data_IF_764219278813
#
_entry.id   IF_764219278813
#
_cell.length_a   1.000
_cell.length_b   1.000
_cell.length_c   1.000
_cell.angle_alpha   90.00
_cell.angle_beta   90.00
_cell.angle_gamma   90.00
#
_symmetry.space_group_name_H-M   'P 1'
#
loop_
_entity.id
_entity.type
_entity.pdbx_description
1 polymer ?
#
# COMPACT_ATOMS: atom_id res chain seq x y z
N UNK A 1 27.46 -8.44 1.20
CA UNK A 1 27.21 -7.49 1.72
C UNK A 1 25.50 -6.78 0.87
N UNK A 2 25.93 -6.65 -0.09
CA UNK A 2 24.40 -6.29 -1.05
C UNK A 2 23.67 -7.61 -0.95
N UNK A 3 24.21 -8.69 -1.31
CA UNK A 3 22.75 -9.92 -1.01
C UNK A 3 21.83 -10.53 -0.07
N UNK A 4 22.22 -9.71 1.08
CA UNK A 4 21.48 -9.73 2.61
C UNK A 4 20.36 -8.81 2.21
N UNK A 5 20.74 -7.89 1.76
CA UNK A 5 19.21 -6.77 1.52
C UNK A 5 18.60 -7.16 0.31
N UNK A 6 19.18 -8.27 -0.81
CA UNK A 6 18.28 -8.40 -1.71
C UNK A 6 17.31 -9.76 -1.24
N UNK A 7 18.02 -10.85 0.02
CA UNK A 7 17.31 -11.89 0.52
C UNK A 7 16.10 -11.15 1.04
N UNK A 8 16.08 -9.93 2.41
CA UNK A 8 15.08 -9.51 2.79
C UNK A 8 14.01 -8.75 1.96
N UNK A 9 14.12 -8.07 0.64
CA UNK A 9 13.43 -7.26 0.36
C UNK A 9 12.93 -8.55 -0.98
N UNK A 10 13.42 -9.54 -0.87
CA UNK A 10 12.24 -10.80 -1.82
C UNK A 10 11.01 -11.00 -0.85
N UNK A 11 11.23 -10.87 0.41
CA UNK A 11 10.59 -11.77 1.34
C UNK A 11 9.19 -11.17 1.30
N UNK A 12 8.36 -12.34 1.58
CA UNK A 12 6.58 -12.17 2.23
C UNK A 12 6.49 -10.74 3.02
N UNK A 13 7.41 -10.57 3.81
CA UNK A 13 8.01 -9.44 5.18
C UNK A 13 7.55 -8.23 4.22
N UNK A 14 8.07 -7.74 3.20
CA UNK A 14 7.91 -6.47 2.72
C UNK A 14 6.98 -6.45 1.93
N UNK A 15 5.47 -7.47 1.70
CA UNK A 15 4.89 -7.31 1.05
C UNK A 15 3.57 -6.93 2.23
N UNK A 16 3.76 -7.95 3.72
CA UNK A 16 3.34 -7.72 4.80
C UNK A 16 3.24 -6.22 5.28
N UNK A 17 4.73 -5.84 5.63
CA UNK A 17 4.77 -4.30 6.01
C UNK A 17 3.89 -3.18 5.53
N UNK A 18 4.18 -3.20 3.74
CA UNK A 18 3.36 -2.48 2.61
C UNK A 18 1.91 -2.97 3.02
N UNK A 19 1.28 -4.17 3.51
CA UNK A 19 0.00 -4.02 3.94
C UNK A 19 -0.52 -3.10 5.33
N UNK A 20 0.34 -3.31 5.97
CA UNK A 20 0.38 -3.30 7.64
C UNK A 20 0.29 -1.35 7.60
N UNK A 21 1.40 -1.25 7.07
CA UNK A 21 1.44 0.27 7.08
C UNK A 21 0.00 1.03 6.58
N UNK A 22 -0.39 0.61 5.31
CA UNK A 22 -1.65 1.01 4.26
C UNK A 22 -2.83 1.19 5.28
N UNK A 23 -2.86 -0.10 6.12
CA UNK A 23 -3.99 -0.34 6.76
C UNK A 23 -3.91 0.82 7.89
N UNK A 24 -2.31 0.72 8.66
CA UNK A 24 -2.58 1.98 10.07
C UNK A 24 -2.66 3.51 10.08
N UNK A 25 -2.32 3.63 8.74
CA UNK A 25 -2.72 4.51 7.67
C UNK A 25 -4.58 5.40 7.53
N UNK A 26 -4.80 4.45 6.84
CA UNK A 26 -6.54 4.36 6.81
C UNK A 26 -7.13 4.63 8.05
N UNK A 27 -6.59 3.47 9.54
CA UNK A 27 -6.81 3.72 10.67
C UNK A 27 -6.72 5.13 11.51
N UNK A 28 -5.31 5.59 10.77
CA UNK A 28 -5.66 6.60 11.53
C UNK A 28 -6.38 7.71 11.03
N UNK A 29 -6.60 7.69 9.74
CA UNK A 29 -7.77 8.82 8.81
C UNK A 29 -8.68 8.50 9.24
N UNK A 30 -9.13 7.93 9.93
CA UNK A 30 -10.61 7.37 9.62
C UNK A 30 -10.76 7.99 11.79
N UNK A 31 -9.69 7.63 12.41
CA UNK A 31 -10.08 8.14 13.79
C UNK A 31 -9.68 9.91 13.67
N UNK A 32 -9.23 10.56 13.04
CA UNK A 32 -9.51 12.17 12.30
C UNK A 32 -11.19 12.28 12.32
N UNK A 33 -11.79 11.30 11.50
CA UNK A 33 -13.06 11.49 11.17
C UNK A 33 -14.49 11.57 12.15
N UNK A 34 -13.79 9.95 12.68
CA UNK A 34 -14.40 9.73 13.72
C UNK A 34 -14.47 10.54 15.14
N UNK A 35 -13.44 10.74 15.76
CA UNK A 35 -12.52 10.69 17.01
C UNK A 35 -12.66 12.25 16.76
N UNK A 36 -12.64 12.96 16.06
CA UNK A 36 -12.38 14.49 16.32
C UNK A 36 -13.42 15.08 15.14
N UNK A 37 -14.15 14.65 14.44
CA UNK A 37 -15.52 15.51 13.72
C UNK A 37 -15.25 16.01 12.86
N UNK A 38 -14.21 16.30 12.08
CA UNK A 38 -13.25 17.01 11.34
C UNK A 38 -14.42 16.54 9.81
N UNK A 39 -14.84 17.51 8.88
CA UNK A 39 -14.98 17.29 7.62
C UNK A 39 -14.16 17.07 6.94
N UNK A 40 -14.36 15.81 6.26
CA UNK A 40 -13.07 15.57 4.91
C UNK A 40 -12.85 16.79 4.16
N UNK A 41 -11.58 16.90 4.32
CA UNK A 41 -11.33 17.65 2.94
C UNK A 41 -10.87 17.10 1.36
N UNK A 42 -11.37 17.20 0.05
CA UNK A 42 -11.04 16.65 -1.28
C UNK A 42 -9.80 15.83 -0.96
N UNK A 43 -8.77 16.62 -0.94
CA UNK A 43 -7.36 16.23 -0.74
C UNK A 43 -7.55 14.89 -0.13
N UNK A 44 -7.87 14.42 0.95
CA UNK A 44 -7.62 13.69 2.46
C UNK A 44 -8.61 12.39 1.50
N UNK A 45 -9.55 12.89 0.73
CA UNK A 45 -10.40 11.48 -0.10
C UNK A 45 -9.57 10.69 -1.04
N UNK A 46 -9.11 11.49 -2.15
CA UNK A 46 -8.14 11.12 -2.88
C UNK A 46 -6.65 10.50 -2.54
N UNK A 47 -6.29 10.59 -1.08
CA UNK A 47 -5.30 9.97 -0.63
C UNK A 47 -5.57 8.70 0.19
N UNK A 48 -6.84 8.66 0.60
CA UNK A 48 -7.70 7.44 0.64
C UNK A 48 -7.47 6.40 -0.25
N UNK A 49 -7.78 6.89 -1.11
CA UNK A 49 -8.24 5.95 -2.47
C UNK A 49 -6.97 5.65 -3.17
N UNK A 50 -6.17 6.57 -2.61
CA UNK A 50 -4.80 5.67 -3.40
C UNK A 50 -3.88 4.97 -2.56
N UNK A 51 -4.26 4.80 -1.25
CA UNK A 51 -3.63 3.98 0.01
C UNK A 51 -4.24 2.67 -0.27
N UNK A 52 -6.01 2.76 -0.37
CA UNK A 52 -7.16 1.71 -0.45
C UNK A 52 -6.37 0.58 -1.93
N UNK A 53 -5.68 1.40 -3.46
CA UNK A 53 -5.45 1.01 -4.66
C UNK A 53 -3.75 0.36 -3.88
N UNK A 54 -3.01 0.98 -2.75
CA UNK A 54 -1.51 0.26 -2.67
C UNK A 54 -1.95 -0.81 -1.89
N UNK A 55 -3.48 -1.00 -0.98
CA UNK A 55 -3.66 -1.98 -0.07
C UNK A 55 -3.76 -3.46 -0.89
N UNK A 56 -4.68 -3.05 -1.93
CA UNK A 56 -5.25 -4.35 -3.44
C UNK A 56 -3.91 -4.65 -3.41
N UNK A 57 -2.69 -3.55 -3.80
CA UNK A 57 -1.61 -4.41 -4.71
C UNK A 57 -0.69 -5.19 -3.84
N UNK A 58 -0.77 -4.78 -2.29
CA UNK A 58 -0.41 -5.53 -1.59
C UNK A 58 -1.01 -7.22 -1.09
N UNK A 59 -2.13 -7.05 -1.04
CA UNK A 59 -2.85 -8.53 -1.11
C UNK A 59 -2.71 -9.20 -2.27
N UNK A 60 -2.58 -8.69 -2.89
CA UNK A 60 -2.22 -9.30 -4.49
C UNK A 60 -0.49 -10.20 -4.67
N UNK A 61 0.20 -9.06 -4.12
CA UNK A 61 1.70 -9.45 -3.61
C UNK A 61 1.94 -10.70 -2.56
N UNK A 62 1.02 -10.47 -1.47
CA UNK A 62 1.16 -11.33 -0.46
C UNK A 62 0.73 -12.93 -0.95
N UNK A 63 -0.35 -12.73 -1.76
CA UNK A 63 -1.35 -14.49 -2.03
C UNK A 63 -0.47 -15.22 -2.75
N UNK A 64 0.56 -14.46 -3.68
CA UNK A 64 1.83 -15.61 -4.16
C UNK A 64 2.96 -14.50 -4.55
N UNK A 65 4.31 -14.77 -3.64
CA UNK A 65 5.41 -14.76 -4.24
C UNK A 65 6.39 -15.62 -5.31
N UNK A 66 5.88 -16.52 -5.49
CA UNK A 66 6.46 -17.20 -6.60
C UNK A 66 6.28 -17.13 -7.99
N UNK A 67 5.19 -15.98 -8.10
CA UNK A 67 5.18 -15.61 -9.97
C UNK A 67 5.59 -14.09 -9.89
N UNK A 68 6.46 -14.22 -10.48
CA UNK A 68 7.16 -13.01 -10.95
C UNK A 68 6.20 -12.10 -11.25
N UNK A 69 5.27 -12.86 -12.29
CA UNK A 69 3.89 -11.76 -13.02
C UNK A 69 3.44 -11.24 -12.13
N UNK A 70 2.61 -11.55 -10.53
CA UNK A 70 2.09 -10.67 -9.79
C UNK A 70 2.51 -9.65 -9.09
N UNK A 71 4.44 -9.71 -8.79
CA UNK A 71 5.02 -8.78 -8.79
C UNK A 71 5.10 -7.74 -9.53
N UNK A 72 4.83 -7.74 -10.79
CA UNK A 72 4.92 -7.09 -12.39
C UNK A 72 3.60 -6.19 -11.93
N UNK A 73 2.58 -7.66 -11.39
CA UNK A 73 1.16 -6.65 -11.29
C UNK A 73 0.86 -5.25 -9.91
N UNK A 74 1.39 -5.40 -9.12
CA UNK A 74 1.76 -4.87 -7.83
C UNK A 74 2.39 -3.57 -8.31
N UNK A 75 3.90 -3.61 -8.93
CA UNK A 75 4.46 -2.50 -9.17
C UNK A 75 3.66 -1.70 -10.30
N UNK A 76 3.18 -2.67 -11.39
CA UNK A 76 2.12 -1.98 -12.13
C UNK A 76 1.17 -0.78 -11.37
N UNK A 77 0.21 -1.49 -10.56
CA UNK A 77 -0.50 -0.76 -9.65
C UNK A 77 -0.36 0.31 -8.50
N UNK A 78 1.16 -0.25 -8.26
CA UNK A 78 1.53 0.94 -7.66
C UNK A 78 1.88 2.30 -8.10
N UNK A 79 2.83 2.01 -9.38
CA UNK A 79 3.04 3.12 -10.25
C UNK A 79 1.86 3.66 -10.92
N UNK A 80 0.48 2.88 -11.40
CA UNK A 80 -0.69 3.61 -11.37
C UNK A 80 -1.47 4.01 -10.34
N UNK A 81 -1.44 3.74 -9.05
CA UNK A 81 -1.78 4.68 -8.08
C UNK A 81 -0.89 6.13 -7.76
N UNK A 82 0.74 5.66 -7.79
CA UNK A 82 1.41 7.03 -8.13
C UNK A 82 1.55 8.01 -9.23
N UNK A 83 0.87 7.08 -10.31
CA UNK A 83 1.17 8.08 -11.37
C UNK A 83 -0.73 8.92 -11.48
N UNK A 84 -1.31 8.42 -10.87
CA UNK A 84 -2.52 9.74 -10.17
C UNK A 84 -1.82 10.55 -8.85
N UNK A 85 -1.71 11.27 -9.76
CA UNK A 85 -1.04 12.80 -9.32
C UNK A 85 -1.84 13.69 -8.99
N UNK A 86 -2.13 13.68 -7.46
CA UNK A 86 -2.79 14.78 -7.36
C UNK A 86 -1.77 16.18 -6.95
#
# INVERSE_FOLDING_TARGET
>A
MLSALRHWSQSRFSWLLLALTAIGLEGAALYFQYGMELMPCVMCVYQRIAVLGILVAALIGFSSPKLTLMRMAGSFLWLYASYRRY
#
